data_IF_994731825849
#
_entry.id   IF_994731825849
#
_cell.length_a   1.000
_cell.length_b   1.000
_cell.length_c   1.000
_cell.angle_alpha   90.00
_cell.angle_beta   90.00
_cell.angle_gamma   90.00
#
_symmetry.space_group_name_H-M   'P 1'
#
loop_
_entity.id
_entity.type
_entity.pdbx_description
1 polymer ?
#
# COMPACT_ATOMS: atom_id res chain seq x y z
N UNK A 1 -4.24 4.99 28.58
CA UNK A 1 -3.88 6.55 28.62
C UNK A 1 -2.95 6.79 27.14
N UNK A 2 -2.02 6.30 26.94
CA UNK A 2 -1.57 6.65 25.36
C UNK A 2 -2.37 5.64 24.78
N UNK A 3 -2.08 4.50 24.56
CA UNK A 3 -2.89 3.48 23.51
C UNK A 3 -4.21 4.08 23.04
N UNK A 4 -5.06 4.44 24.64
CA UNK A 4 -6.37 4.85 24.55
C UNK A 4 -6.46 6.18 23.67
N UNK A 5 -5.74 7.33 23.96
CA UNK A 5 -5.93 7.75 22.87
C UNK A 5 -5.32 7.76 21.63
N UNK A 6 -4.38 6.80 21.15
CA UNK A 6 -4.02 6.31 19.61
C UNK A 6 -5.16 5.32 19.49
N UNK A 7 -6.01 4.83 20.13
CA UNK A 7 -6.83 3.69 19.54
C UNK A 7 -7.97 4.38 19.18
N UNK A 8 -8.66 5.35 19.91
CA UNK A 8 -9.16 6.80 19.52
C UNK A 8 -9.12 7.68 18.49
N UNK A 9 -7.51 8.55 18.13
CA UNK A 9 -7.29 8.59 16.96
C UNK A 9 -7.77 7.95 15.78
N UNK A 10 -7.03 6.45 15.54
CA UNK A 10 -7.06 5.66 14.62
C UNK A 10 -8.61 5.27 14.61
N UNK A 11 -9.86 5.05 15.24
CA UNK A 11 -11.27 5.05 15.35
C UNK A 11 -11.35 6.20 14.53
N UNK A 12 -11.69 7.28 15.15
CA UNK A 12 -11.61 8.67 13.97
C UNK A 12 -11.03 8.55 13.04
N UNK A 13 -10.02 8.50 12.41
CA UNK A 13 -9.76 8.10 10.97
C UNK A 13 -10.43 7.18 10.43
N UNK A 14 -10.28 6.13 10.93
CA UNK A 14 -11.37 5.01 9.94
C UNK A 14 -12.73 5.25 9.66
N UNK A 15 -13.65 6.27 10.83
CA UNK A 15 -14.79 6.78 10.47
C UNK A 15 -14.90 8.03 9.81
N UNK A 16 -14.12 8.46 9.71
CA UNK A 16 -13.97 9.68 9.07
C UNK A 16 -13.90 9.22 7.13
N UNK A 17 -12.97 8.61 7.56
CA UNK A 17 -12.75 7.29 5.90
C UNK A 17 -13.59 6.50 5.70
N UNK A 18 -14.68 6.08 6.09
CA UNK A 18 -15.58 5.65 5.92
C UNK A 18 -16.69 6.16 5.54
N UNK A 19 -17.30 7.53 5.82
CA UNK A 19 -18.13 8.33 6.07
C UNK A 19 -17.90 9.53 4.97
N UNK A 20 -16.55 9.20 4.80
CA UNK A 20 -15.65 10.44 3.40
C UNK A 20 -15.58 11.80 4.34
N UNK A 21 -15.63 11.94 5.18
CA UNK A 21 -16.11 13.25 6.20
C UNK A 21 -14.23 14.25 6.85
N UNK A 22 -13.89 14.83 5.89
CA UNK A 22 -13.21 15.01 5.62
C UNK A 22 -12.53 16.15 7.30
N UNK A 23 -13.60 16.60 7.94
CA UNK A 23 -13.47 17.65 9.04
C UNK A 23 -12.98 16.28 9.97
N UNK A 24 -13.93 15.03 10.37
CA UNK A 24 -13.35 14.14 10.95
C UNK A 24 -11.69 13.64 11.14
N UNK A 25 -11.51 13.45 9.50
CA UNK A 25 -10.10 13.32 9.45
C UNK A 25 -9.48 14.09 9.66
N UNK A 26 -9.34 15.39 9.77
CA UNK A 26 -8.46 16.28 10.14
C UNK A 26 -8.64 16.26 11.61
N UNK A 27 -9.48 16.10 12.48
CA UNK A 27 -9.91 16.17 14.00
C UNK A 27 -8.42 14.96 14.26
N UNK A 28 -8.90 13.38 13.68
CA UNK A 28 -8.00 12.01 13.61
C UNK A 28 -6.18 12.51 13.69
N UNK A 29 -5.83 13.49 12.49
CA UNK A 29 -4.61 14.13 11.75
C UNK A 29 -4.58 14.81 13.17
N UNK A 30 -5.36 15.98 13.44
CA UNK A 30 -4.44 16.62 14.63
C UNK A 30 -4.06 15.94 15.85
N UNK A 31 -4.83 15.22 16.25
CA UNK A 31 -4.29 13.87 17.44
C UNK A 31 -3.47 13.25 17.40
N UNK A 32 -3.44 12.58 16.82
CA UNK A 32 -1.75 12.06 15.96
C UNK A 32 -0.85 12.71 15.41
N UNK A 33 -0.71 13.79 15.02
CA UNK A 33 0.40 14.77 15.28
C UNK A 33 0.47 15.05 16.87
N UNK A 34 -0.53 15.20 17.73
CA UNK A 34 0.38 15.65 18.81
C UNK A 34 0.80 14.48 19.34
N UNK A 35 -0.05 12.95 19.32
CA UNK A 35 0.72 11.85 20.21
C UNK A 35 1.99 11.64 18.99
N UNK A 36 2.68 12.14 18.01
CA UNK A 36 3.83 12.16 17.57
C UNK A 36 4.62 12.94 18.03
N UNK A 37 4.10 14.06 18.35
CA UNK A 37 5.32 15.50 19.15
C UNK A 37 5.54 14.53 20.53
N UNK A 38 4.55 14.17 21.56
CA UNK A 38 4.73 13.31 22.39
C UNK A 38 5.66 12.32 22.46
N UNK A 39 5.66 11.41 22.05
CA UNK A 39 6.07 10.11 21.95
C UNK A 39 6.84 10.06 20.22
N UNK A 40 7.66 10.89 19.99
CA UNK A 40 8.51 10.87 18.81
C UNK A 40 9.17 9.53 18.22
N UNK A 41 9.32 8.39 19.25
CA UNK A 41 10.27 7.17 18.79
C UNK A 41 9.10 6.11 19.09
N UNK A 42 7.70 6.51 19.07
CA UNK A 42 6.91 5.48 18.53
C UNK A 42 6.49 5.01 17.26
N UNK A 43 6.69 3.68 16.85
CA UNK A 43 6.90 3.47 15.23
C UNK A 43 5.13 3.68 15.25
N UNK A 44 4.22 3.18 15.43
CA UNK A 44 2.94 2.86 15.38
C UNK A 44 1.75 4.02 15.33
N UNK A 45 2.53 5.20 16.25
CA UNK A 45 2.07 6.10 16.52
C UNK A 45 2.40 7.28 15.34
N UNK A 46 3.65 7.02 14.74
CA UNK A 46 4.42 7.50 13.37
C UNK A 46 3.85 6.96 12.22
N UNK A 47 3.71 5.62 12.22
CA UNK A 47 2.62 5.14 11.09
C UNK A 47 1.58 5.45 10.78
N UNK A 48 0.35 5.63 11.90
CA UNK A 48 -0.79 6.04 11.78
C UNK A 48 -1.28 7.32 11.49
N UNK A 49 0.31 8.56 11.96
CA UNK A 49 0.24 9.64 11.24
C UNK A 49 0.68 9.94 10.25
N UNK A 50 1.12 9.54 9.22
CA UNK A 50 1.06 8.75 7.97
C UNK A 50 0.29 8.72 7.05
N UNK A 51 -0.65 7.77 8.11
CA UNK A 51 -1.89 7.54 7.17
C UNK A 51 -2.87 8.31 6.99
N UNK A 52 -2.70 9.22 8.12
CA UNK A 52 -3.93 10.30 8.12
C UNK A 52 -3.61 11.12 7.36
N UNK A 53 -2.28 11.42 6.83
CA UNK A 53 -2.13 12.22 5.62
C UNK A 53 -2.20 11.83 5.28
N UNK A 54 -2.34 10.40 4.31
CA UNK A 54 -2.74 10.10 3.16
C UNK A 54 -3.97 10.05 2.83
N UNK A 55 -5.23 9.76 3.59
CA UNK A 55 -6.55 9.96 3.90
C UNK A 55 -6.54 11.21 3.44
N UNK A 56 -6.32 12.09 3.97
CA UNK A 56 -6.46 13.73 3.68
C UNK A 56 -6.19 13.96 2.38
N UNK A 57 -5.49 13.09 1.39
CA UNK A 57 -4.78 14.02 0.57
C UNK A 57 -3.16 14.58 0.47
N UNK A 58 -2.48 14.13 1.63
CA UNK A 58 -1.35 14.96 1.76
C UNK A 58 0.05 14.28 1.55
N UNK A 59 -0.64 13.10 0.55
CA UNK A 59 0.98 12.91 0.28
C UNK A 59 2.17 13.04 0.47
N UNK A 60 2.54 14.11 0.20
CA UNK A 60 4.02 14.72 0.33
C UNK A 60 4.43 14.75 1.77
N UNK A 61 3.29 15.06 2.58
CA UNK A 61 3.58 15.21 4.12
C UNK A 61 3.44 13.95 4.72
N UNK A 62 2.80 12.85 4.11
CA UNK A 62 2.97 11.25 4.15
C UNK A 62 4.10 10.68 4.26
N UNK A 63 4.99 10.83 3.57
CA UNK A 63 6.38 9.87 3.18
C UNK A 63 7.17 10.26 4.48
N UNK A 64 7.39 11.17 4.76
CA UNK A 64 8.41 11.75 5.96
C UNK A 64 8.29 11.06 7.26
N UNK A 65 6.84 10.84 7.62
CA UNK A 65 6.38 9.75 8.68
C UNK A 65 6.14 8.12 8.01
N UNK A 66 6.05 7.72 7.05
CA UNK A 66 6.07 6.38 6.82
C UNK A 66 7.94 6.20 6.95
N UNK A 67 8.53 7.23 6.15
CA UNK A 67 10.12 6.52 6.43
C UNK A 67 10.11 6.74 8.04
N UNK A 68 10.06 6.99 8.57
CA UNK A 68 10.56 7.40 10.14
C UNK A 68 9.90 6.20 10.46
N UNK A 69 8.61 5.54 10.63
CA UNK A 69 8.22 4.80 11.13
C UNK A 69 8.84 3.06 10.73
N UNK A 70 9.09 3.37 9.09
CA UNK A 70 9.81 1.87 8.91
C UNK A 70 11.15 2.05 9.52
N UNK A 71 12.40 3.03 9.89
CA UNK A 71 13.34 2.96 10.62
C UNK A 71 13.35 3.17 11.69
N UNK A 72 12.44 3.44 12.96
CA UNK A 72 11.93 2.19 13.93
C UNK A 72 11.61 1.45 14.63
N UNK A 73 11.84 0.68 13.68
CA UNK A 73 11.64 -1.17 13.39
C UNK A 73 9.96 -1.57 13.65
N UNK A 74 9.25 -0.76 12.86
CA UNK A 74 7.61 -1.11 12.14
C UNK A 74 7.73 -2.46 12.15
N UNK A 75 7.00 -3.20 12.65
CA UNK A 75 6.87 -4.82 12.19
C UNK A 75 5.29 -5.32 11.96
N UNK A 76 5.13 -6.75 11.47
CA UNK A 76 4.03 -7.63 11.49
C UNK A 76 3.08 -6.64 10.51
N UNK A 77 1.74 -6.63 10.77
CA UNK A 77 0.68 -6.22 9.86
C UNK A 77 1.04 -4.65 9.81
N UNK A 78 1.26 -3.91 10.38
CA UNK A 78 1.88 -2.51 10.35
C UNK A 78 2.91 -2.25 9.47
N UNK A 79 4.09 -2.70 8.87
CA UNK A 79 4.96 -3.35 8.14
C UNK A 79 4.42 -3.45 7.09
N UNK A 80 3.96 -4.34 7.06
CA UNK A 80 3.13 -4.38 5.68
C UNK A 80 2.20 -3.74 5.40
N UNK A 81 1.25 -2.92 5.60
CA UNK A 81 0.57 -1.90 5.81
C UNK A 81 1.19 -0.61 5.54
N UNK A 82 2.38 -0.10 5.92
CA UNK A 82 3.30 0.97 5.52
C UNK A 82 4.27 0.91 3.93
N UNK A 83 4.37 -0.80 3.80
CA UNK A 83 4.92 -0.47 2.58
C UNK A 83 4.08 -0.29 1.57
N UNK A 84 3.08 -1.01 1.65
CA UNK A 84 1.47 -0.88 0.75
C UNK A 84 1.57 0.71 0.30
N UNK A 85 1.32 0.96 1.90
CA UNK A 85 1.18 2.70 1.84
C UNK A 85 1.83 3.50 1.21
N UNK A 86 3.38 3.55 1.19
CA UNK A 86 4.48 4.27 1.42
C UNK A 86 4.89 4.44 -0.26
N UNK A 87 4.56 2.69 -0.74
CA UNK A 87 4.90 2.77 -2.25
C UNK A 87 3.64 3.19 -2.65
N UNK A 88 2.31 3.16 -2.50
CA UNK A 88 0.99 4.04 -3.65
C UNK A 88 1.30 5.00 -3.08
N UNK A 89 1.82 5.95 -2.17
CA UNK A 89 1.77 7.28 -2.40
C UNK A 89 2.88 7.41 -2.90
N UNK A 90 4.22 6.84 -3.26
CA UNK A 90 5.29 7.11 -4.07
C UNK A 90 4.80 7.16 -5.96
N UNK A 91 4.03 6.11 -5.80
CA UNK A 91 3.08 6.48 -7.49
C UNK A 91 2.76 7.26 -7.57
N UNK A 92 1.29 7.38 -6.31
CA UNK A 92 0.71 9.11 -6.72
C UNK A 92 1.52 10.14 -6.92
N UNK A 93 2.52 10.42 -6.44
CA UNK A 93 3.34 11.74 -6.57
C UNK A 93 4.30 11.51 -7.78
N UNK A 94 4.24 10.27 -8.66
CA UNK A 94 5.24 10.12 -9.56
C UNK A 94 6.59 9.73 -9.40
N UNK A 95 6.74 9.40 -8.33
CA UNK A 95 7.89 8.85 -7.57
C UNK A 95 8.31 7.25 -8.56
N UNK A 96 8.06 6.80 -9.37
CA UNK A 96 7.73 5.09 -9.84
C UNK A 96 8.81 4.49 -9.07
N UNK A 97 10.53 5.18 -9.39
CA UNK A 97 11.35 4.19 -8.66
C UNK A 97 11.31 3.76 -6.86
N UNK A 98 10.60 4.98 -6.08
CA UNK A 98 10.91 4.67 -5.16
C UNK A 98 9.77 4.01 -5.07
N UNK A 99 8.67 4.12 -5.57
CA UNK A 99 7.33 3.35 -5.33
C UNK A 99 7.47 1.79 -5.86
N UNK A 100 8.81 1.15 -6.87
CA UNK A 100 8.84 -0.07 -7.32
C UNK A 100 10.01 -0.71 -5.98
N UNK A 101 10.84 0.08 -5.70
CA UNK A 101 11.49 -0.59 -4.54
C UNK A 101 11.02 -0.90 -3.14
N UNK A 102 10.27 0.20 -2.86
CA UNK A 102 9.32 -0.10 -1.64
C UNK A 102 8.16 -1.03 -1.94
N UNK A 103 7.49 -1.11 -2.59
CA UNK A 103 6.38 -2.38 -3.45
C UNK A 103 7.43 -3.99 -3.45
N UNK A 104 8.77 -3.56 -4.47
CA UNK A 104 9.14 -5.35 -4.20
C UNK A 104 9.63 -5.81 -3.31
N UNK A 105 10.08 -4.60 -2.24
CA UNK A 105 10.51 -4.82 -0.86
C UNK A 105 8.88 -5.80 -0.18
N UNK A 106 7.88 -5.11 0.06
CA UNK A 106 6.87 -5.60 0.31
C UNK A 106 6.22 -6.83 0.18
N UNK A 107 6.53 -6.64 -1.38
CA UNK A 107 6.29 -8.35 -2.11
C UNK A 107 7.38 -9.76 -1.73
N UNK A 108 8.05 -8.71 -1.06
CA UNK A 108 9.44 -10.23 -0.45
C UNK A 108 9.12 -10.76 0.63
N UNK A 109 8.78 -9.41 1.45
CA UNK A 109 8.50 -10.07 2.80
C UNK A 109 6.92 -10.52 3.43
N UNK A 110 6.16 -9.72 2.34
CA UNK A 110 4.98 -10.15 2.24
C UNK A 110 4.31 -10.70 0.96
N UNK A 111 4.81 -12.26 0.72
CA UNK A 111 4.46 -12.39 -0.84
C UNK A 111 2.89 -13.02 -1.20
N UNK A 112 1.75 -13.42 0.11
CA UNK A 112 0.60 -13.52 -0.28
C UNK A 112 -0.39 -12.28 -0.03
N UNK A 113 0.60 -10.54 -0.09
CA UNK A 113 -0.33 -9.26 0.03
C UNK A 113 -0.84 -9.07 -1.39
N UNK A 114 -1.94 -9.51 -1.88
CA UNK A 114 -2.41 -9.33 -3.46
C UNK A 114 -2.64 -7.79 -3.58
N UNK A 115 -2.66 -7.23 -2.78
CA UNK A 115 -2.93 -6.06 -3.03
C UNK A 115 -1.38 -4.68 -2.99
N UNK A 116 -0.20 -5.46 -2.69
CA UNK A 116 0.96 -4.89 -2.46
C UNK A 116 1.12 -5.59 -4.27
N UNK A 117 1.09 -6.72 -4.51
CA UNK A 117 1.80 -7.02 -6.05
C UNK A 117 0.63 -6.23 -7.25
N UNK A 118 -0.51 -6.07 -6.81
CA UNK A 118 -1.27 -5.13 -7.68
C UNK A 118 -0.97 -3.79 -7.45
N UNK A 119 -0.15 -3.35 -6.59
CA UNK A 119 -0.08 -1.42 -6.64
C UNK A 119 1.61 -1.60 -7.53
N UNK A 120 2.30 -3.02 -7.09
CA UNK A 120 3.55 -3.40 -7.81
C UNK A 120 3.22 -3.43 -9.55
N UNK A 121 2.10 -3.68 -9.97
CA UNK A 121 1.99 -3.91 -11.04
C UNK A 121 1.79 -2.76 -12.08
N UNK A 122 0.77 -1.96 -11.35
CA UNK A 122 0.53 -0.84 -11.66
C UNK A 122 1.56 0.39 -11.82
N UNK A 123 2.89 0.22 -10.82
CA UNK A 123 4.20 1.05 -10.91
C UNK A 123 4.80 0.14 -12.38
N UNK A 124 4.99 -0.82 -12.57
CA UNK A 124 5.77 -1.42 -13.18
C UNK A 124 5.21 -0.51 -14.47
N UNK A 125 3.67 -0.25 -14.90
CA UNK A 125 3.26 0.54 -15.91
C UNK A 125 3.63 1.17 -16.18
N UNK A 126 3.31 1.97 -15.05
CA UNK A 126 3.90 3.56 -15.35
C UNK A 126 5.70 3.75 -15.57
N UNK A 127 5.90 2.71 -15.32
CA UNK A 127 7.80 2.58 -15.49
C UNK A 127 8.14 1.75 -16.66
N UNK A 128 7.15 1.70 -17.85
CA UNK A 128 7.25 1.04 -19.06
C UNK A 128 7.52 -0.14 -19.00
N UNK A 129 7.68 -1.22 -18.04
CA UNK A 129 7.83 -2.70 -17.82
C UNK A 129 6.23 -3.02 -17.38
N UNK A 130 6.26 -3.60 -19.27
CA UNK A 130 4.34 -3.80 -19.22
C UNK A 130 4.48 -5.10 -19.34
N UNK A 131 5.26 -5.62 -19.72
CA UNK A 131 4.87 -7.37 -19.61
C UNK A 131 5.50 -8.05 -17.77
N UNK A 132 5.97 -7.76 -17.16
CA UNK A 132 6.39 -7.56 -15.88
C UNK A 132 4.75 -7.63 -15.44
N UNK A 133 4.32 -6.12 -15.23
CA UNK A 133 3.24 -5.48 -15.04
C UNK A 133 2.00 -6.26 -15.45
N UNK A 134 1.72 -6.95 -16.43
CA UNK A 134 0.37 -7.57 -16.85
C UNK A 134 0.84 -9.03 -16.24
N UNK A 135 2.06 -9.62 -16.39
CA UNK A 135 1.95 -10.73 -15.67
C UNK A 135 1.50 -11.31 -14.49
N UNK A 136 2.15 -9.73 -13.45
CA UNK A 136 1.50 -9.74 -11.94
C UNK A 136 0.10 -9.93 -12.12
N UNK A 137 -0.60 -8.86 -13.00
CA UNK A 137 -1.70 -8.57 -13.15
C UNK A 137 -2.89 -9.97 -13.09
N UNK A 138 -2.24 -10.86 -14.42
CA UNK A 138 -2.65 -12.47 -14.97
C UNK A 138 -3.04 -13.53 -13.99
N UNK A 139 -1.50 -13.15 -13.54
CA UNK A 139 -0.96 -14.18 -11.95
C UNK A 139 -2.49 -13.85 -11.13
N UNK A 140 -2.60 -13.05 -10.80
CA UNK A 140 -3.44 -12.49 -9.38
C UNK A 140 -4.77 -13.04 -9.93
N UNK A 141 -5.54 -12.79 -10.89
CA UNK A 141 -6.83 -12.91 -12.01
C UNK A 141 -6.72 -14.54 -11.84
N UNK A 142 -6.00 -15.12 -12.30
CA UNK A 142 -5.75 -16.35 -12.13
C UNK A 142 -6.35 -17.68 -10.54
N UNK A 143 -5.63 -16.97 -9.89
CA UNK A 143 -5.29 -17.77 -8.43
C UNK A 143 -6.36 -17.22 -7.13
N UNK A 144 -6.99 -15.70 -7.85
CA UNK A 144 -7.91 -15.27 -7.11
C UNK A 144 -9.31 -15.24 -7.27
N UNK A 145 -9.70 -15.66 -9.07
CA UNK A 145 -11.42 -15.87 -9.69
C UNK A 145 -11.78 -16.70 -9.37
N UNK A 146 -13.27 -16.76 -9.16
CA UNK A 146 -14.09 -17.83 -9.16
C UNK A 146 -15.16 -17.81 -10.00
N UNK A 147 -14.53 -17.04 -11.51
CA UNK A 147 -15.40 -17.12 -12.41
C UNK A 147 -14.99 -18.39 -13.37
N UNK A 148 -16.16 -19.44 -13.46
CA UNK A 148 -16.32 -20.56 -14.24
C UNK A 148 -15.30 -20.56 -15.54
N UNK A 149 -15.68 -19.43 -16.38
CA UNK A 149 -15.13 -19.49 -18.05
C UNK A 149 -13.27 -19.28 -17.45
N UNK A 150 -13.08 -17.93 -16.83
CA UNK A 150 -11.77 -17.73 -16.49
C UNK A 150 -10.95 -19.00 -15.77
N UNK A 151 -11.49 -19.95 -15.04
CA UNK A 151 -10.90 -21.11 -14.43
C UNK A 151 -10.93 -22.24 -15.51
N UNK A 152 -11.81 -22.22 -16.85
CA UNK A 152 -11.17 -23.45 -17.81
C UNK A 152 -10.56 -23.24 -19.21
N UNK A 153 -10.15 -21.94 -18.78
CA UNK A 153 -8.95 -21.46 -19.53
C UNK A 153 -7.73 -21.17 -18.56
N UNK A 154 -7.83 -21.49 -17.34
CA UNK A 154 -6.79 -20.99 -16.57
C UNK A 154 -5.68 -21.23 -16.87
N UNK A 155 -5.15 -23.06 -17.45
CA UNK A 155 -3.79 -23.42 -18.02
C UNK A 155 -3.44 -22.43 -19.05
N UNK A 156 -4.08 -22.26 -19.67
CA UNK A 156 -3.55 -21.51 -21.05
C UNK A 156 -3.00 -19.77 -20.80
N UNK A 157 -4.29 -19.55 -19.94
CA UNK A 157 -3.90 -17.78 -19.36
C UNK A 157 -2.61 -17.63 -18.31
N UNK A 158 -2.33 -18.78 -17.59
CA UNK A 158 -1.29 -18.61 -16.99
C UNK A 158 -0.14 -18.93 -17.42
N UNK A 159 0.23 -20.02 -18.87
CA UNK A 159 1.49 -19.89 -19.51
C UNK A 159 1.43 -19.11 -20.72
N UNK A 160 0.61 -18.14 -20.94
CA UNK A 160 0.38 -16.80 -21.73
C UNK A 160 1.33 -15.70 -21.08
N UNK A 161 0.63 -15.36 -19.91
CA UNK A 161 0.98 -14.81 -18.78
C UNK A 161 2.48 -14.59 -18.97
N UNK A 162 2.76 -15.63 -18.70
CA UNK A 162 4.43 -15.78 -18.71
C UNK A 162 5.28 -15.76 -19.80
N UNK A 163 4.66 -15.54 -21.84
CA UNK A 163 5.24 -15.69 -22.57
C UNK A 163 4.25 -14.92 -23.83
N UNK A 164 4.18 -13.47 -22.81
CA UNK A 164 2.99 -12.49 -23.70
C UNK A 164 3.63 -12.32 -25.44
N UNK A 165 4.92 -11.66 -25.16
CA UNK A 165 5.89 -11.10 -26.32
C UNK A 165 5.98 -12.41 -27.20
N UNK A 166 5.81 -13.68 -27.19
CA UNK A 166 6.05 -14.92 -28.03
C UNK A 166 5.10 -15.16 -28.83
N UNK A 167 5.21 -15.46 -29.92
CA UNK A 167 4.81 -16.15 -30.94
C UNK A 167 4.55 -17.34 -31.79
N UNK A 168 3.38 -18.45 -31.74
CA UNK A 168 3.74 -19.62 -32.53
C UNK A 168 3.34 -19.74 -33.57
N UNK A 169 4.29 -20.01 -34.70
CA UNK A 169 3.85 -19.96 -35.90
C UNK A 169 3.26 -21.45 -36.08
#
# INVERSE_FOLDING_TARGET
MIRDRLAEAIQLRETGRAKQDQAVLEEARTLLLELAAAYPDDAEITFQTAVAHDNLGLSREAVPFYLRALTQGLAGPDLERALMGLGSTYRGLGEYRQAEETLRRGVREFPHNRAIQVFLAMTLYNLQDYEEAMELVLTNLMETTSDEKLQYFKRGISYYALHLDETWG
#
